data_IF_394625192928
#
_entry.id   IF_394625192928
#
_cell.length_a   1.000
_cell.length_b   1.000
_cell.length_c   1.000
_cell.angle_alpha   90.00
_cell.angle_beta   90.00
_cell.angle_gamma   90.00
#
_symmetry.space_group_name_H-M   'P 1'
#
loop_
_entity.id
_entity.type
_entity.pdbx_description
1 polymer ?
#
# COMPACT_ATOMS: atom_id res chain seq x y z
N UNK A 1 -10.92 -25.59 -11.69
CA UNK A 1 -11.58 -23.62 -11.06
C UNK A 1 -11.11 -22.94 -11.58
N UNK A 2 -11.91 -22.21 -13.04
CA UNK A 2 -11.14 -20.98 -13.83
C UNK A 2 -11.46 -20.00 -12.88
N UNK A 3 -10.47 -19.20 -13.59
CA UNK A 3 -10.66 -17.48 -13.02
C UNK A 3 -12.44 -16.63 -13.21
N UNK A 4 -12.99 -15.92 -12.43
CA UNK A 4 -14.21 -15.87 -12.62
C UNK A 4 -13.77 -14.75 -13.78
N UNK A 5 -15.14 -15.08 -14.90
CA UNK A 5 -15.15 -14.34 -16.20
C UNK A 5 -14.64 -12.94 -15.99
N UNK A 6 -13.64 -12.51 -16.94
CA UNK A 6 -13.03 -10.90 -17.48
C UNK A 6 -13.28 -9.82 -16.46
N UNK A 7 -12.47 -9.30 -15.89
CA UNK A 7 -12.41 -8.06 -15.40
C UNK A 7 -13.74 -6.56 -16.16
N UNK A 8 -14.12 -7.40 -17.55
CA UNK A 8 -15.31 -6.48 -17.96
C UNK A 8 -16.46 -8.27 -17.66
N UNK A 9 -16.70 -7.63 -16.59
CA UNK A 9 -18.16 -8.45 -16.16
C UNK A 9 -19.52 -7.84 -16.83
N UNK A 10 -20.30 -8.91 -17.45
CA UNK A 10 -21.25 -8.43 -17.90
C UNK A 10 -22.31 -8.04 -16.83
N UNK A 11 -23.18 -7.24 -16.84
CA UNK A 11 -24.98 -7.80 -15.57
C UNK A 11 -25.42 -8.81 -16.50
N UNK A 12 -26.92 -9.02 -16.35
CA UNK A 12 -27.61 -10.40 -16.97
C UNK A 12 -27.91 -9.55 -18.45
N UNK A 13 -28.33 -8.56 -18.52
CA UNK A 13 -28.60 -7.98 -19.71
C UNK A 13 -27.62 -8.15 -20.94
N UNK A 14 -26.67 -8.41 -20.20
CA UNK A 14 -25.11 -8.38 -21.52
C UNK A 14 -24.32 -6.80 -21.65
N UNK A 15 -24.74 -6.14 -20.78
CA UNK A 15 -23.75 -4.67 -20.71
C UNK A 15 -22.48 -4.93 -19.66
N UNK A 16 -22.13 -4.70 -20.30
CA UNK A 16 -20.47 -4.58 -19.94
C UNK A 16 -19.93 -3.79 -18.61
N UNK A 17 -19.75 -4.02 -17.94
CA UNK A 17 -19.39 -3.45 -16.23
C UNK A 17 -17.91 -3.26 -16.83
N UNK A 18 -17.33 -2.79 -17.94
CA UNK A 18 -16.34 -2.47 -18.25
C UNK A 18 -15.57 -1.92 -16.90
N UNK A 19 -14.32 -2.25 -16.66
CA UNK A 19 -13.89 -1.05 -15.53
C UNK A 19 -12.95 0.22 -16.31
N UNK A 20 -14.12 0.89 -16.08
CA UNK A 20 -13.78 2.37 -17.03
C UNK A 20 -12.72 3.21 -16.76
N UNK A 21 -12.05 2.71 -15.54
CA UNK A 21 -10.10 3.21 -15.63
C UNK A 21 -9.64 2.15 -14.57
N UNK A 22 -7.91 2.00 -14.60
CA UNK A 22 -7.82 1.28 -13.47
C UNK A 22 -6.15 2.34 -13.45
N UNK A 23 -6.42 2.95 -11.82
CA UNK A 23 -5.36 4.05 -11.61
C UNK A 23 -3.85 3.52 -10.61
N UNK A 24 -3.10 3.85 -11.64
CA UNK A 24 -1.87 2.97 -10.60
C UNK A 24 -0.76 4.20 -10.17
N UNK A 25 -0.38 4.13 -9.04
CA UNK A 25 1.06 5.28 -8.16
C UNK A 25 2.18 4.24 -8.80
N UNK A 26 3.45 4.93 -9.60
CA UNK A 26 4.47 4.28 -9.86
C UNK A 26 4.66 4.17 -10.96
N UNK A 27 5.73 3.40 -11.69
CA UNK A 27 6.14 3.10 -12.94
C UNK A 27 5.19 1.59 -13.31
N UNK A 28 4.61 1.61 -14.55
CA UNK A 28 3.49 0.84 -15.12
C UNK A 28 4.27 0.00 -16.23
N UNK A 29 5.54 0.17 -17.00
CA UNK A 29 6.20 -0.57 -17.54
C UNK A 29 5.61 -1.68 -17.75
N UNK A 30 5.50 -2.85 -17.11
CA UNK A 30 4.43 -3.70 -17.33
C UNK A 30 3.23 -3.37 -16.79
N UNK A 31 2.06 -3.43 -17.80
CA UNK A 31 0.92 -2.61 -17.57
C UNK A 31 0.05 -3.34 -16.15
N UNK A 32 0.12 -4.46 -15.92
CA UNK A 32 -0.11 -5.40 -14.54
C UNK A 32 0.57 -5.70 -13.46
N UNK A 33 1.39 -5.18 -13.39
CA UNK A 33 2.41 -5.46 -12.10
C UNK A 33 3.01 -7.29 -12.24
N UNK A 34 2.90 -7.71 -13.48
CA UNK A 34 3.60 -9.05 -13.59
C UNK A 34 2.07 -9.93 -13.39
N UNK A 35 0.86 -9.84 -14.10
CA UNK A 35 -0.15 -10.54 -14.30
C UNK A 35 -0.20 -10.43 -15.89
N UNK A 36 0.46 -11.27 -16.58
CA UNK A 36 0.43 -11.35 -18.17
C UNK A 36 -0.92 -11.52 -18.87
N UNK A 37 -1.47 -12.36 -17.56
CA UNK A 37 -2.84 -13.00 -17.84
C UNK A 37 -3.95 -11.90 -18.07
N UNK A 38 -3.89 -10.85 -17.34
CA UNK A 38 -4.64 -10.10 -16.98
C UNK A 38 -4.46 -8.57 -18.40
N UNK A 39 -3.02 -8.29 -18.94
CA UNK A 39 -2.46 -7.39 -19.47
C UNK A 39 -3.63 -7.59 -21.02
N UNK A 40 -4.43 -8.28 -21.48
CA UNK A 40 -5.21 -7.80 -22.32
C UNK A 40 -6.63 -7.75 -22.42
N UNK A 41 -7.10 -7.94 -20.77
CA UNK A 41 -7.97 -7.47 -20.02
C UNK A 41 -8.31 -6.28 -19.17
N UNK A 42 -6.92 -5.49 -19.78
CA UNK A 42 -7.17 -3.97 -18.58
C UNK A 42 -6.80 -3.03 -20.07
N UNK A 43 -7.88 -2.71 -20.13
CA UNK A 43 -7.69 -1.42 -21.25
C UNK A 43 -7.13 -0.57 -21.10
N UNK A 44 -7.97 0.27 -19.80
CA UNK A 44 -7.79 1.93 -19.82
C UNK A 44 -7.17 2.15 -17.90
N UNK A 45 -5.60 1.38 -18.17
CA UNK A 45 -4.49 1.79 -17.32
C UNK A 45 -4.32 3.38 -17.35
N UNK A 46 -4.24 4.00 -15.91
CA UNK A 46 -3.68 5.26 -16.01
C UNK A 46 -2.56 5.47 -14.81
N UNK A 47 -1.40 5.46 -15.22
CA UNK A 47 -0.02 5.57 -14.32
C UNK A 47 0.01 7.02 -14.24
N UNK A 48 0.28 7.26 -12.72
CA UNK A 48 0.31 8.17 -11.97
C UNK A 48 1.55 8.31 -11.26
N UNK A 49 3.07 9.14 -11.50
CA UNK A 49 4.19 9.44 -10.45
C UNK A 49 3.80 9.17 -8.92
N UNK A 50 4.59 8.40 -8.48
CA UNK A 50 4.80 8.14 -7.02
C UNK A 50 6.00 7.25 -6.83
N UNK A 51 5.84 8.11 -5.06
CA UNK A 51 6.73 7.39 -4.18
C UNK A 51 6.54 6.26 -3.97
N UNK A 52 7.22 4.76 -3.98
CA UNK A 52 6.95 3.66 -3.49
C UNK A 52 7.80 2.63 -2.71
N UNK A 53 8.96 3.11 -2.79
CA UNK A 53 10.15 2.90 -1.53
C UNK A 53 10.76 3.85 -0.66
N UNK A 54 11.69 3.32 -0.09
CA UNK A 54 12.85 4.04 1.12
C UNK A 54 14.34 4.73 0.30
N UNK A 55 13.98 4.85 -0.96
CA UNK A 55 14.82 5.06 -1.68
C UNK A 55 16.01 4.38 -2.41
N UNK A 56 16.73 3.86 -3.86
CA UNK A 56 17.71 3.51 -4.20
C UNK A 56 18.86 4.19 -3.84
N UNK A 57 20.31 3.36 -3.42
CA UNK A 57 21.34 3.91 -3.93
C UNK A 57 21.35 4.56 -5.64
N UNK A 58 21.80 5.07 -5.93
CA UNK A 58 22.32 5.86 -7.24
C UNK A 58 20.92 5.28 -8.07
N UNK A 59 19.75 7.21 -8.17
CA UNK A 59 19.30 7.01 -9.50
C UNK A 59 20.30 7.19 -10.81
N UNK A 60 20.24 6.54 -12.09
CA UNK A 60 20.92 7.25 -13.21
C UNK A 60 20.94 8.67 -13.47
N UNK A 61 20.63 9.81 -12.95
CA UNK A 61 20.91 11.11 -13.15
C UNK A 61 21.70 11.67 -11.95
N UNK A 62 22.49 11.02 -10.92
CA UNK A 62 23.19 11.98 -10.26
C UNK A 62 22.68 12.88 -8.89
N UNK A 63 21.00 12.55 -8.70
CA UNK A 63 20.76 13.59 -7.34
C UNK A 63 19.92 12.32 -6.18
N UNK A 64 20.85 12.34 -5.29
CA UNK A 64 20.39 11.52 -4.16
C UNK A 64 18.96 11.27 -4.02
N UNK A 65 18.29 10.51 -3.61
CA UNK A 65 16.74 10.00 -2.86
C UNK A 65 17.04 10.38 -1.44
N UNK A 66 18.00 11.04 -0.83
CA UNK A 66 18.34 11.04 0.68
C UNK A 66 17.76 11.87 1.19
N UNK A 67 17.54 13.64 0.39
CA UNK A 67 17.20 14.54 1.25
C UNK A 67 15.43 14.39 1.52
N UNK A 68 14.70 13.70 0.66
CA UNK A 68 13.20 13.58 1.32
C UNK A 68 13.13 12.27 2.57
N UNK A 69 14.35 11.46 2.90
CA UNK A 69 14.91 10.52 3.89
C UNK A 69 15.01 11.42 5.30
N UNK A 70 14.16 11.09 6.00
CA UNK A 70 14.48 12.19 7.36
C UNK A 70 15.50 10.81 8.12
N UNK A 71 14.66 9.64 7.96
CA UNK A 71 15.49 9.02 8.98
C UNK A 71 15.16 7.30 8.21
N UNK A 72 15.99 6.23 8.00
CA UNK A 72 15.54 4.67 8.49
C UNK A 72 15.61 4.11 7.54
N UNK A 73 16.73 4.81 6.35
CA UNK A 73 17.36 3.82 5.22
C UNK A 73 18.78 4.20 4.80
N UNK A 74 19.48 4.05 6.26
CA UNK A 74 20.70 3.53 6.06
C UNK A 74 20.70 2.41 7.53
N UNK A 75 21.32 1.46 7.63
CA UNK A 75 21.38 0.65 8.46
C UNK A 75 20.15 -0.36 9.21
N UNK A 76 19.41 -0.03 8.12
CA UNK A 76 18.06 -0.84 8.38
C UNK A 76 17.39 -2.00 7.02
N UNK A 77 18.59 -1.99 5.96
CA UNK A 77 18.27 -2.64 4.86
C UNK A 77 17.09 -2.19 4.06
N UNK A 78 17.16 -0.66 4.04
CA UNK A 78 16.20 -0.26 3.11
C UNK A 78 14.12 -0.63 3.34
N UNK A 79 13.85 -1.06 4.22
CA UNK A 79 12.62 -2.30 4.56
C UNK A 79 11.80 -0.67 5.27
N UNK A 80 12.34 0.66 5.99
CA UNK A 80 10.90 1.28 6.57
C UNK A 80 12.23 2.39 6.00
N UNK A 81 11.24 3.87 6.17
CA UNK A 81 11.94 5.01 6.46
C UNK A 81 11.08 6.10 7.11
N UNK A 82 11.73 7.01 6.93
CA UNK A 82 10.54 8.48 7.37
C UNK A 82 10.64 9.28 6.52
N UNK A 83 9.50 10.01 5.83
CA UNK A 83 9.41 10.29 4.35
C UNK A 83 9.16 12.10 4.72
N UNK A 84 9.42 13.04 4.83
CA UNK A 84 9.76 14.68 4.51
C UNK A 84 8.75 15.17 3.43
N UNK A 85 7.13 14.11 3.71
CA UNK A 85 6.67 14.67 2.30
C UNK A 85 6.52 16.26 1.48
N UNK A 86 7.79 16.82 2.05
CA UNK A 86 7.62 18.82 1.39
C UNK A 86 8.98 18.67 0.11
N UNK A 87 9.52 17.65 0.70
CA UNK A 87 10.36 17.28 -0.29
C UNK A 87 10.46 16.31 -1.38
N UNK A 88 9.32 15.78 -1.13
CA UNK A 88 9.45 14.40 -1.99
C UNK A 88 8.79 15.08 -3.89
N UNK A 89 9.31 14.81 -4.85
CA UNK A 89 9.04 14.50 -6.21
C UNK A 89 7.86 14.44 -6.48
N UNK A 90 7.18 13.37 -5.81
CA UNK A 90 5.86 12.98 -6.43
C UNK A 90 5.25 12.54 -4.91
N UNK A 91 4.00 12.26 -5.25
CA UNK A 91 3.37 11.75 -3.50
C UNK A 91 3.80 10.61 -3.43
N UNK A 92 3.56 10.10 -2.17
CA UNK A 92 3.10 8.43 -1.71
C UNK A 92 2.42 8.12 -2.81
N UNK A 93 2.74 6.71 -2.30
CA UNK A 93 1.95 5.88 -3.82
C UNK A 93 0.35 5.73 -2.70
N UNK A 94 -0.17 5.61 -1.83
CA UNK A 94 -0.93 5.70 -0.92
C UNK A 94 -2.12 7.20 -1.04
N UNK A 95 -1.28 7.80 -0.89
CA UNK A 95 -2.12 9.48 -1.58
C UNK A 95 -2.10 9.11 -2.94
N UNK A 96 -1.82 8.77 -3.70
CA UNK A 96 -2.11 8.39 -5.47
C UNK A 96 -3.16 7.88 -5.32
N UNK A 97 -3.48 6.50 -4.47
CA UNK A 97 -4.43 5.82 -4.83
C UNK A 97 -5.59 6.49 -4.05
N UNK A 98 -5.60 7.28 -3.07
CA UNK A 98 -6.57 8.00 -2.33
C UNK A 98 -7.42 9.17 -2.94
N UNK A 99 -6.31 9.97 -3.64
CA UNK A 99 -6.91 10.80 -4.39
C UNK A 99 -7.58 10.38 -5.73
N UNK A 100 -6.92 9.25 -6.57
CA UNK A 100 -7.57 8.89 -7.19
C UNK A 100 -8.96 8.22 -6.91
N UNK A 101 -9.29 7.40 -6.23
CA UNK A 101 -10.42 6.52 -5.40
C UNK A 101 -11.49 7.99 -5.35
N UNK A 102 -11.02 9.07 -4.66
CA UNK A 102 -12.00 10.05 -4.80
C UNK A 102 -12.40 10.90 -5.54
N UNK A 103 -11.23 11.20 -6.89
CA UNK A 103 -11.87 11.31 -8.56
C UNK A 103 -12.81 10.79 -9.02
N UNK A 104 -12.76 9.29 -8.74
CA UNK A 104 -13.39 8.69 -9.40
C UNK A 104 -14.84 8.42 -8.25
N UNK A 105 -15.01 8.55 -7.39
CA UNK A 105 -15.92 8.48 -6.35
C UNK A 105 -17.18 9.90 -6.95
N UNK A 106 -16.20 10.82 -7.10
CA UNK A 106 -16.79 12.33 -7.12
C UNK A 106 -17.66 12.06 -8.80
N UNK A 107 -16.74 11.48 -9.53
CA UNK A 107 -17.38 11.08 -11.11
C UNK A 107 -18.28 10.54 -11.06
N UNK A 108 -18.83 9.09 -10.14
CA UNK A 108 -19.63 8.54 -9.92
C UNK A 108 -20.88 9.34 -9.81
N UNK A 109 -20.75 10.10 -8.43
CA UNK A 109 -21.56 10.76 -8.02
C UNK A 109 -22.68 11.63 -8.80
N UNK A 110 -21.82 12.57 -9.41
CA UNK A 110 -22.34 13.29 -10.80
C UNK A 110 -23.31 12.13 -12.00
N UNK A 111 -23.45 11.06 -11.60
CA UNK A 111 -23.91 10.45 -12.52
C UNK A 111 -24.84 9.19 -11.62
N UNK A 112 -25.72 9.57 -11.05
CA UNK A 112 -27.09 9.32 -9.81
C UNK A 112 -27.55 8.00 -10.32
N UNK A 113 -28.12 7.81 -11.73
CA UNK A 113 -28.84 6.72 -12.44
C UNK A 113 -27.81 5.42 -12.80
N UNK A 114 -26.70 5.71 -12.86
CA UNK A 114 -25.31 4.61 -13.01
C UNK A 114 -24.92 3.56 -11.82
N UNK A 115 -25.08 2.60 -11.30
CA UNK A 115 -24.64 1.84 -10.12
C UNK A 115 -22.83 2.20 -10.45
N UNK A 116 -22.03 2.23 -9.64
CA UNK A 116 -20.52 1.77 -9.81
C UNK A 116 -20.05 1.04 -8.51
N UNK A 117 -18.92 0.57 -8.87
CA UNK A 117 -18.40 -0.23 -7.99
C UNK A 117 -16.65 0.62 -7.93
N UNK A 118 -16.24 0.97 -6.84
CA UNK A 118 -14.73 1.59 -6.78
C UNK A 118 -13.96 0.50 -5.53
N UNK A 119 -12.99 -0.07 -6.09
CA UNK A 119 -11.91 -0.70 -5.34
C UNK A 119 -10.75 0.30 -5.07
N UNK A 120 -10.35 0.62 -3.58
CA UNK A 120 -9.23 1.05 -3.50
C UNK A 120 -8.82 0.39 -2.73
N UNK A 121 -6.93 -0.06 -3.47
CA UNK A 121 -6.08 -1.09 -2.87
C UNK A 121 -4.90 0.29 -1.94
N UNK A 122 -5.55 0.52 -0.92
CA UNK A 122 -3.77 0.92 -0.21
C UNK A 122 -2.89 -0.44 0.41
N UNK A 123 -1.43 0.08 -0.39
CA UNK A 123 -0.20 -0.48 0.11
C UNK A 123 0.21 -0.85 1.36
N UNK A 124 0.04 0.01 2.12
CA UNK A 124 0.66 0.07 3.22
C UNK A 124 -0.51 -0.62 4.29
N UNK A 125 -0.08 -1.75 5.46
CA UNK A 125 1.51 -1.75 5.84
C UNK A 125 2.41 -2.24 5.29
N UNK A 126 1.90 -2.77 3.39
CA UNK A 126 3.38 -3.66 3.16
C UNK A 126 4.69 -3.24 3.62
N UNK A 127 5.74 -4.19 3.01
CA UNK A 127 6.82 -3.81 2.95
C UNK A 127 7.82 -2.50 1.54
N UNK A 128 7.85 -1.56 1.41
CA UNK A 128 8.72 -1.45 2.68
C UNK A 128 8.10 -0.46 2.95
N UNK A 129 8.36 -0.27 4.37
CA UNK A 129 7.39 0.93 5.55
C UNK A 129 7.97 2.39 5.57
N UNK A 130 7.28 2.89 4.60
CA UNK A 130 7.69 4.55 3.99
C UNK A 130 6.02 5.08 4.47
N UNK A 131 6.19 6.14 5.41
CA UNK A 131 5.47 7.09 5.58
C UNK A 131 5.72 8.50 6.28
N UNK A 132 4.91 9.20 6.24
CA UNK A 132 4.95 10.70 6.54
C UNK A 132 5.72 11.26 8.08
N UNK A 133 6.46 11.92 8.02
CA UNK A 133 7.02 12.19 9.36
C UNK A 133 6.18 12.82 10.76
N UNK A 134 4.59 13.23 10.61
CA UNK A 134 3.71 13.51 11.49
C UNK A 134 3.44 12.13 12.05
N UNK A 135 3.17 11.04 11.49
CA UNK A 135 2.86 9.80 11.52
C UNK A 135 3.82 8.95 12.50
N UNK A 136 4.92 9.11 12.45
CA UNK A 136 6.09 8.86 13.11
C UNK A 136 6.32 9.20 14.82
N UNK A 137 5.79 10.28 15.03
CA UNK A 137 5.99 11.43 15.87
C UNK A 137 4.43 10.51 16.58
N UNK A 138 3.87 10.10 16.24
CA UNK A 138 2.87 9.42 17.17
C UNK A 138 3.04 8.17 18.18
N UNK A 139 4.25 7.47 17.64
CA UNK A 139 4.78 6.12 18.89
C UNK A 139 5.63 6.96 19.28
N UNK A 140 6.02 6.16 20.61
CA UNK A 140 7.21 6.52 21.56
C UNK A 140 8.32 5.63 21.05
N UNK A 141 9.56 6.46 21.23
CA UNK A 141 10.91 5.62 20.87
C UNK A 141 10.68 4.17 20.59
N UNK A 142 11.63 3.69 19.90
CA UNK A 142 11.82 1.98 19.32
C UNK A 142 12.32 0.90 20.85
N UNK A 143 12.73 1.67 21.39
CA UNK A 143 13.41 1.25 22.84
C UNK A 143 12.21 1.07 23.75
N UNK A 144 11.18 1.84 23.64
CA UNK A 144 10.04 1.56 24.87
C UNK A 144 8.70 0.44 24.34
N UNK A 145 9.26 0.12 22.95
CA UNK A 145 8.59 -0.78 22.08
C UNK A 145 8.69 -2.29 22.29
N UNK A 146 7.79 -2.54 22.96
CA UNK A 146 7.98 -4.40 23.41
C UNK A 146 8.32 -5.03 22.24
N UNK A 147 9.32 -5.83 22.41
CA UNK A 147 9.62 -6.67 21.26
C UNK A 147 8.69 -8.30 20.91
N UNK A 148 8.63 -9.49 20.63
CA UNK A 148 7.59 -10.33 20.50
C UNK A 148 8.16 -11.50 22.00
N UNK A 149 7.14 -11.46 22.60
CA UNK A 149 7.33 -12.27 23.72
C UNK A 149 8.12 -13.34 23.49
N UNK A 150 7.67 -14.44 22.30
CA UNK A 150 8.65 -15.52 22.03
C UNK A 150 9.25 -15.16 20.49
N UNK A 151 10.42 -15.38 20.57
CA UNK A 151 11.52 -15.05 19.76
C UNK A 151 11.98 -16.29 18.91
N UNK A 152 11.93 -17.25 19.52
CA UNK A 152 11.79 -18.45 19.16
C UNK A 152 11.23 -19.37 18.60
N UNK A 153 11.40 -20.63 17.67
CA UNK A 153 10.20 -21.27 17.11
C UNK A 153 9.60 -21.97 18.79
N UNK A 154 8.27 -22.26 18.75
CA UNK A 154 7.43 -23.39 19.80
C UNK A 154 8.09 -24.68 20.07
N UNK A 155 8.42 -24.82 20.75
CA UNK A 155 9.24 -26.77 21.18
C UNK A 155 7.68 -27.73 20.23
N UNK A 156 8.54 -28.28 19.32
CA UNK A 156 7.44 -29.25 18.68
C UNK A 156 6.68 -28.87 17.45
N UNK A 157 7.45 -27.34 17.30
CA UNK A 157 7.11 -26.93 15.94
C UNK A 157 7.95 -28.22 14.57
N UNK A 158 6.96 -28.22 13.79
CA UNK A 158 7.94 -28.78 12.39
C UNK A 158 8.46 -27.68 12.02
N UNK A 159 9.45 -28.29 11.17
CA UNK A 159 10.26 -26.80 10.28
C UNK A 159 9.58 -26.69 9.39
N UNK A 160 8.94 -27.17 8.45
CA UNK A 160 8.03 -26.62 7.27
C UNK A 160 6.86 -25.78 7.55
N UNK A 161 6.29 -25.78 9.16
CA UNK A 161 5.84 -24.42 9.60
C UNK A 161 6.60 -23.15 9.76
N UNK A 162 7.63 -23.23 9.78
CA UNK A 162 8.68 -22.13 9.83
C UNK A 162 8.51 -21.44 8.59
N UNK A 163 8.54 -19.75 8.67
CA UNK A 163 8.76 -19.40 7.23
C UNK A 163 9.94 -18.30 7.43
N UNK A 164 10.90 -18.64 6.85
CA UNK A 164 12.06 -17.91 6.54
C UNK A 164 11.53 -16.43 5.92
N UNK A 165 11.24 -15.62 7.17
CA UNK A 165 11.44 -14.46 6.34
C UNK A 165 11.73 -13.29 6.18
N UNK A 166 11.96 -12.42 5.81
CA UNK A 166 12.36 -10.75 5.50
C UNK A 166 13.83 -10.09 7.44
N UNK A 167 14.03 -9.61 7.02
CA UNK A 167 15.15 -9.16 8.45
C UNK A 167 15.96 -10.59 9.08
N UNK A 168 16.91 -11.31 8.17
CA UNK A 168 17.38 -12.02 8.66
C UNK A 168 16.51 -12.90 9.87
N UNK A 169 15.60 -13.23 9.60
CA UNK A 169 14.80 -13.92 11.07
C UNK A 169 14.69 -15.51 9.95
N UNK A 170 15.83 -16.01 10.42
CA UNK A 170 15.69 -17.51 10.24
C UNK A 170 15.64 -18.73 11.53
N UNK A 171 15.33 -19.87 11.17
CA UNK A 171 14.91 -20.56 12.40
C UNK A 171 16.25 -20.66 13.39
N UNK A 172 17.48 -20.38 13.19
CA UNK A 172 18.78 -20.84 14.14
C UNK A 172 18.54 -19.43 14.97
N UNK A 173 18.48 -18.11 13.70
CA UNK A 173 18.52 -16.51 14.37
C UNK A 173 17.53 -15.91 13.81
N UNK A 174 17.18 -15.45 15.34
CA UNK A 174 15.91 -14.84 14.87
C UNK A 174 15.82 -13.66 15.65
N UNK A 175 15.65 -12.45 14.94
CA UNK A 175 15.63 -11.36 14.56
C UNK A 175 15.78 -10.86 16.09
N UNK A 176 17.09 -9.91 15.94
CA UNK A 176 17.27 -9.06 17.49
C UNK A 176 16.16 -8.17 18.11
N UNK A 177 15.97 -8.05 19.47
CA UNK A 177 15.06 -7.77 20.23
C UNK A 177 14.85 -6.05 19.90
N UNK A 178 16.07 -5.22 19.90
CA UNK A 178 15.91 -4.01 19.03
C UNK A 178 15.92 -3.81 17.92
N UNK A 179 16.02 -4.32 16.85
CA UNK A 179 15.98 -4.39 16.04
C UNK A 179 14.05 -4.62 15.08
N UNK A 180 13.22 -5.66 16.19
CA UNK A 180 12.36 -6.11 16.08
C UNK A 180 11.67 -5.35 16.89
N UNK A 181 11.81 -4.35 17.26
CA UNK A 181 11.05 -2.58 18.15
C UNK A 181 11.21 -2.19 17.16
N UNK A 182 12.44 -1.79 16.29
CA UNK A 182 12.39 -0.74 14.94
C UNK A 182 11.08 -0.98 14.45
N UNK A 183 10.83 -1.91 13.70
CA UNK A 183 10.13 -2.55 12.63
C UNK A 183 8.78 -2.82 13.29
N UNK A 184 8.52 -3.13 14.54
CA UNK A 184 7.40 -2.67 15.26
C UNK A 184 6.91 -1.59 15.22
N UNK A 185 7.74 -0.83 15.30
CA UNK A 185 7.40 0.89 15.59
C UNK A 185 6.90 1.32 13.88
N UNK A 186 7.98 0.98 12.95
CA UNK A 186 7.60 0.97 11.58
C UNK A 186 5.86 0.80 10.95
N UNK A 187 5.54 -0.38 11.19
CA UNK A 187 4.76 -0.84 10.91
C UNK A 187 3.77 -0.35 11.85
N UNK A 188 3.44 0.04 12.87
CA UNK A 188 2.64 0.91 13.50
C UNK A 188 2.46 2.16 12.84
N UNK A 189 3.46 2.83 12.70
CA UNK A 189 3.41 3.89 11.68
C UNK A 189 2.53 4.14 9.99
N UNK A 190 3.08 2.84 9.53
CA UNK A 190 2.61 2.63 8.54
C UNK A 190 1.09 2.06 8.63
N UNK A 191 0.88 1.53 9.57
CA UNK A 191 -0.61 1.36 9.58
C UNK A 191 -1.70 2.24 10.12
N UNK A 192 -1.05 3.52 11.02
CA UNK A 192 -1.57 4.94 10.99
C UNK A 192 -2.06 5.61 9.90
N UNK A 193 -0.65 5.27 8.64
CA UNK A 193 -0.65 5.82 7.45
C UNK A 193 -2.30 5.38 7.00
N UNK A 194 -1.96 4.16 6.64
CA UNK A 194 -3.24 4.08 6.02
C UNK A 194 -4.67 3.97 6.80
N UNK A 195 -5.07 4.25 8.03
CA UNK A 195 -5.93 4.28 8.57
C UNK A 195 -6.28 6.09 8.62
N UNK A 196 -5.01 6.93 8.46
CA UNK A 196 -5.52 8.59 7.63
C UNK A 196 -6.18 8.47 6.56
N UNK A 197 -5.49 7.59 5.51
CA UNK A 197 -5.84 7.54 4.25
C UNK A 197 -7.54 6.89 4.28
N UNK A 198 -7.84 6.05 4.94
CA UNK A 198 -9.27 5.38 5.04
C UNK A 198 -9.56 6.69 5.27
N UNK A 199 -9.82 7.37 6.32
CA UNK A 199 -10.24 8.93 6.84
C UNK A 199 -10.64 9.41 6.05
N UNK A 200 -9.45 9.90 5.14
CA UNK A 200 -9.85 10.84 3.55
C UNK A 200 -10.84 10.15 3.10
N UNK A 201 -11.27 8.68 2.52
CA UNK A 201 -11.93 8.38 1.85
C UNK A 201 -13.42 8.18 2.92
N UNK A 202 -13.73 7.66 3.32
CA UNK A 202 -14.53 7.50 4.29
C UNK A 202 -15.37 9.45 4.46
N UNK A 203 -14.29 10.32 4.98
CA UNK A 203 -15.04 11.72 4.85
C UNK A 203 -15.34 11.82 2.84
N UNK A 204 -15.21 11.83 2.01
CA UNK A 204 -15.66 11.85 0.75
C UNK A 204 -16.92 11.15 0.60
N UNK A 205 -16.96 9.72 1.04
CA UNK A 205 -18.27 9.62 0.93
C UNK A 205 -19.21 9.61 1.91
N UNK A 206 -18.90 10.70 3.12
CA UNK A 206 -19.86 11.09 3.58
C UNK A 206 -20.18 12.41 3.00
N UNK A 207 -19.39 13.25 2.66
CA UNK A 207 -19.58 14.64 2.09
C UNK A 207 -19.91 14.26 0.89
N UNK A 208 -20.49 13.86 -0.25
CA UNK A 208 -21.15 13.16 -1.39
C UNK A 208 -22.44 12.21 -1.48
N UNK A 209 -22.75 11.96 -0.06
CA UNK A 209 -24.04 11.89 0.59
C UNK A 209 -24.53 10.45 -0.08
N UNK A 210 -23.50 9.51 -0.88
CA UNK A 210 -24.18 8.32 -1.78
C UNK A 210 -25.22 7.53 -1.17
N UNK A 211 -26.00 7.26 -1.65
CA UNK A 211 -26.84 6.29 -1.70
C UNK A 211 -26.55 4.81 -0.62
N UNK A 212 -26.94 4.28 0.13
CA UNK A 212 -25.84 3.21 0.77
C UNK A 212 -26.06 2.20 -0.69
N UNK A 213 -25.32 1.40 0.45
CA UNK A 213 -24.85 0.54 -1.06
C UNK A 213 -25.75 -0.94 -1.08
N UNK A 214 -26.39 -1.34 -2.31
CA UNK A 214 -27.51 -2.33 -2.52
C UNK A 214 -26.51 -3.63 -1.91
N UNK A 215 -26.98 -4.31 -1.22
CA UNK A 215 -26.16 -5.66 -0.87
C UNK A 215 -25.95 -6.42 -2.38
N UNK A 216 -24.49 -6.75 -2.17
CA UNK A 216 -24.61 -7.87 -3.62
C UNK A 216 -24.60 -9.07 -2.79
N UNK A 217 -25.88 -9.57 -3.10
CA UNK A 217 -26.22 -10.57 -2.52
C UNK A 217 -25.76 -12.22 -2.95
#
# INVERSE_FOLDING_TARGET
PGLPPNFDAADASGRKLSWDTFVWGGDCSGNTNGWPLLQPHVTNVVCLPAVDSCGKKEGRDGESESEQIVYGADGAAELWCVQDESKLKAPLVDHVTVDATVAHLRAAAARPAVPFFVAAGLKKPHLPFYYPTELDALYPPASQIAPPRRRYPPQGMPLAAWHEGHFNNTFVTPTPPSQASVFRRAYYSAVSFTDRNVGVLLDELSALRLPPPTPLG
#
